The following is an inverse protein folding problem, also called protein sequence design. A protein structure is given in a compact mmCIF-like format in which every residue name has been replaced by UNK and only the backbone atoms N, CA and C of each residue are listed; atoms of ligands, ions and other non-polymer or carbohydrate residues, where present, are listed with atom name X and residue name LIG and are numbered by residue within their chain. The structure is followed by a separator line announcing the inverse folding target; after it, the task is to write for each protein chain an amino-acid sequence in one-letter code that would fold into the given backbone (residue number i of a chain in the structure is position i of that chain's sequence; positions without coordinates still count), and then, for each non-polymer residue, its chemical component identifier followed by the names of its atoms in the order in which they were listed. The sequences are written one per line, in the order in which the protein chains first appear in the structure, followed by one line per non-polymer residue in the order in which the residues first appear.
data_IF_091770465991
#
_entry.id   IF_091770465991
#
_cell.length_a   1.000
_cell.length_b   1.000
_cell.length_c   1.000
_cell.angle_alpha   90.00
_cell.angle_beta   90.00
_cell.angle_gamma   90.00
#
_symmetry.space_group_name_H-M   'P 1'
#
loop_
_entity.id
_entity.type
_entity.pdbx_description
1 polymer ?
#
# COMPACT_ATOMS: atom_id res chain seq x y z
N UNK A 1 0.61 10.50 0.16
CA UNK A 1 1.90 9.37 0.59
C UNK A 1 2.40 9.46 -0.73
N UNK A 2 3.72 9.53 -0.78
CA UNK A 2 4.87 9.47 -1.33
C UNK A 2 5.95 8.11 -1.91
N UNK A 3 6.09 8.03 -2.84
CA UNK A 3 6.29 6.74 -3.27
C UNK A 3 7.32 5.84 -2.94
N UNK A 4 8.30 7.17 -1.83
CA UNK A 4 8.87 6.34 -0.85
C UNK A 4 8.41 5.36 0.42
N UNK A 5 7.86 6.28 0.70
CA UNK A 5 6.70 5.82 1.98
C UNK A 5 6.12 4.25 1.67
N UNK A 6 5.24 4.37 0.91
CA UNK A 6 4.81 3.39 0.05
C UNK A 6 5.70 1.90 0.04
N UNK A 7 7.10 2.65 -0.34
CA UNK A 7 8.27 1.41 -0.56
C UNK A 7 8.54 0.58 0.61
N UNK A 8 8.73 1.67 1.75
CA UNK A 8 8.80 1.49 3.07
C UNK A 8 7.97 0.51 3.86
N UNK A 9 6.97 0.91 3.52
CA UNK A 9 5.20 -0.17 4.13
C UNK A 9 5.34 -1.40 3.51
N UNK A 10 5.70 -1.03 1.97
CA UNK A 10 5.38 -2.47 1.45
C UNK A 10 7.22 -3.30 1.97
N UNK A 11 7.71 -2.99 2.23
CA UNK A 11 9.22 -4.05 2.76
C UNK A 11 8.92 -4.32 4.17
N UNK A 12 8.25 -3.38 5.18
CA UNK A 12 7.80 -4.18 6.36
C UNK A 12 6.68 -5.17 6.58
N UNK A 13 5.96 -5.35 5.56
CA UNK A 13 5.09 -6.27 5.25
C UNK A 13 5.69 -7.67 4.65
N UNK A 14 7.05 -8.13 4.40
CA UNK A 14 7.50 -8.69 4.09
C UNK A 14 7.79 -9.61 2.56
N UNK A 15 7.45 -8.20 1.51
CA UNK A 15 7.25 -8.69 0.45
C UNK A 15 8.77 -8.83 -0.17
N UNK A 16 8.17 -10.09 -1.09
CA UNK A 16 10.01 -9.95 -1.91
C UNK A 16 9.75 -8.17 -2.28
N UNK A 17 11.49 -8.05 -3.09
CA UNK A 17 12.08 -6.82 -3.64
C UNK A 17 11.26 -6.85 -5.17
N UNK A 18 10.55 -8.38 -5.56
CA UNK A 18 10.53 -8.21 -6.91
C UNK A 18 8.69 -8.21 -7.37
N UNK A 19 8.28 -8.46 -5.29
CA UNK A 19 6.48 -7.61 -5.46
C UNK A 19 6.84 -6.36 -5.68
N UNK A 20 7.32 -5.83 -4.47
CA UNK A 20 7.90 -4.61 -4.18
C UNK A 20 7.75 -3.82 -5.84
N UNK A 21 8.82 -4.34 -6.30
CA UNK A 21 9.07 -3.56 -7.72
C UNK A 21 7.62 -3.37 -8.64
N UNK A 22 6.83 -4.16 -8.59
CA UNK A 22 5.70 -4.74 -10.06
C UNK A 22 4.91 -3.32 -8.75
N UNK A 23 4.87 -3.45 -7.81
CA UNK A 23 3.46 -2.98 -7.04
C UNK A 23 3.86 -1.12 -6.75
N UNK A 24 5.14 -1.02 -7.04
CA UNK A 24 5.67 0.71 -7.05
C UNK A 24 5.50 0.92 -8.45
N UNK A 25 5.72 0.08 -9.03
CA UNK A 25 5.75 0.11 -11.01
C UNK A 25 4.63 0.35 -11.39
N UNK A 26 3.05 -0.25 -10.83
CA UNK A 26 1.94 0.15 -10.93
C UNK A 26 1.36 1.28 -10.80
N UNK A 27 2.32 1.97 -9.44
CA UNK A 27 1.62 3.43 -8.47
C UNK A 27 2.42 4.47 -9.75
N UNK A 28 3.50 4.20 -10.09
CA UNK A 28 3.74 5.18 -10.82
C UNK A 28 3.06 5.15 -12.08
N UNK A 29 2.78 4.42 -12.60
CA UNK A 29 1.99 4.09 -13.75
C UNK A 29 0.10 4.71 -13.44
N UNK A 30 -0.22 3.89 -12.79
CA UNK A 30 -1.69 4.54 -12.56
C UNK A 30 -1.90 5.14 -11.65
N UNK A 31 -0.82 6.06 -10.64
CA UNK A 31 -1.22 6.64 -9.27
C UNK A 31 -1.54 5.58 -8.16
N UNK A 32 -1.32 5.99 -7.08
CA UNK A 32 -1.79 5.37 -5.85
C UNK A 32 -2.48 5.30 -5.26
N UNK A 33 -3.61 4.56 -4.90
CA UNK A 33 -4.61 4.40 -4.25
C UNK A 33 -4.83 3.45 -3.01
N UNK A 34 -4.83 3.64 -2.09
CA UNK A 34 -4.83 2.78 -0.95
C UNK A 34 -5.94 1.58 -0.57
N UNK A 35 -6.83 1.89 -1.17
CA UNK A 35 -8.05 0.70 -0.93
C UNK A 35 -7.33 -0.41 -2.11
N UNK A 36 -7.42 0.14 -3.41
CA UNK A 36 -6.39 -0.44 -4.59
C UNK A 36 -5.13 -1.37 -3.70
N UNK A 37 -4.47 -0.97 -3.41
CA UNK A 37 -3.40 -1.36 -3.16
C UNK A 37 -3.70 -2.57 -1.89
N UNK A 38 -4.24 -2.41 -1.00
CA UNK A 38 -5.03 -3.51 -0.06
C UNK A 38 -5.24 -4.54 -0.49
N UNK A 39 -6.98 -4.23 -1.65
CA UNK A 39 -6.80 -5.26 -2.17
C UNK A 39 -5.90 -6.39 -2.60
N UNK A 40 -4.91 -5.59 -3.80
CA UNK A 40 -3.84 -6.73 -4.15
C UNK A 40 -3.20 -7.11 -2.62
N UNK A 41 -2.80 -6.51 -2.04
CA UNK A 41 -1.84 -7.13 -0.55
C UNK A 41 -3.05 -8.15 0.29
N UNK A 42 -4.09 -8.02 0.35
CA UNK A 42 -5.32 -9.21 0.51
C UNK A 42 -5.20 -10.31 -0.44
N UNK A 43 -5.25 -10.00 -1.90
CA UNK A 43 -4.93 -11.31 -2.81
C UNK A 43 -4.06 -11.81 -2.63
N UNK A 44 -2.54 -11.50 -2.11
CA UNK A 44 -1.28 -12.41 -2.23
C UNK A 44 -1.10 -12.55 -0.68
N UNK A 45 -2.30 -12.74 0.45
CA UNK A 45 -1.98 -13.10 1.67
C UNK A 45 -1.38 -11.84 2.51
N UNK A 46 -1.39 -10.97 2.84
CA UNK A 46 -0.78 -9.81 3.44
C UNK A 46 -2.45 -9.11 3.77
N UNK A 47 -1.60 -8.77 5.05
CA UNK A 47 -2.75 -7.67 5.78
C UNK A 47 -2.97 -6.67 4.58
N UNK A 48 -3.54 -5.46 4.90
CA UNK A 48 -3.77 -4.02 4.89
C UNK A 48 -3.15 -3.41 5.66
N UNK A 49 -2.70 -2.42 4.68
CA UNK A 49 -1.38 -1.74 5.69
C UNK A 49 -1.62 -0.19 4.55
N UNK A 50 -2.42 0.33 3.71
CA UNK A 50 -2.68 1.72 3.52
C UNK A 50 -3.69 2.17 3.94
N UNK A 51 -5.18 1.27 4.08
CA UNK A 51 -6.38 1.72 4.38
C UNK A 51 -6.56 2.22 6.09
N UNK A 52 -5.45 1.33 7.07
CA UNK A 52 -5.46 1.95 8.67
C UNK A 52 -5.12 3.07 8.34
N UNK A 53 -4.58 4.08 7.74
CA UNK A 53 -4.16 5.05 7.65
C UNK A 53 -5.45 6.19 7.21
N UNK A 54 -6.57 5.65 6.65
CA UNK A 54 -7.66 6.28 6.14
C UNK A 54 -8.88 6.46 6.90
N UNK A 55 -9.01 5.81 8.25
CA UNK A 55 -9.74 5.76 9.83
C UNK A 55 -9.38 6.81 10.29
N UNK A 56 -8.54 7.38 10.69
CA UNK A 56 -7.87 8.73 11.27
C UNK A 56 -8.14 9.78 11.13
N UNK A 57 -8.88 10.06 9.54
CA UNK A 57 -9.34 11.27 9.06
C UNK A 57 -10.66 11.47 10.00
N UNK A 58 -11.95 10.46 10.60
CA UNK A 58 -13.17 11.11 10.60
C UNK A 58 -13.23 10.76 12.73
N UNK A 59 -12.62 11.45 13.25
CA UNK A 59 -12.94 11.44 15.00
C UNK A 59 -12.91 13.09 15.06
N UNK A 60 -13.36 13.97 14.17
CA UNK A 60 -13.78 15.27 14.48
C UNK A 60 -15.18 15.18 14.65
N UNK A 61 -15.88 14.66 15.21
CA UNK A 61 -17.34 15.05 15.46
C UNK A 61 -17.33 15.40 17.32
#
# INVERSE_FOLDING_TARGET
MEIEEIKFELELTGLSIGQITKLTNAIKRDGFDAKQMDRKLIAMGYAPIFTIYDDDEDTSK
#
